data_IF_083850105312
#
_entry.id   IF_083850105312
#
_cell.length_a   1.000
_cell.length_b   1.000
_cell.length_c   1.000
_cell.angle_alpha   90.00
_cell.angle_beta   90.00
_cell.angle_gamma   90.00
#
_symmetry.space_group_name_H-M   'P 1'
#
loop_
_entity.id
_entity.type
_entity.pdbx_description
1 polymer ?
#
# COMPACT_ATOMS: atom_id res chain seq x y z
N UNK A 1 -4.29 16.77 -8.31
CA UNK A 1 -4.55 17.58 -9.06
C UNK A 1 -5.68 17.28 -10.76
N UNK A 2 -5.25 16.30 -11.25
CA UNK A 2 -6.48 15.66 -12.34
C UNK A 2 -7.80 15.40 -12.18
N UNK A 3 -8.26 14.96 -10.66
CA UNK A 3 -9.52 14.37 -10.47
C UNK A 3 -9.80 15.79 -9.97
N UNK A 4 -9.57 17.40 -10.02
CA UNK A 4 -9.84 18.18 -9.26
C UNK A 4 -10.04 19.69 -10.52
N UNK A 5 -9.11 19.31 -11.64
CA UNK A 5 -8.36 20.70 -12.45
C UNK A 5 -9.89 20.68 -13.13
N UNK A 6 -10.19 21.75 -13.03
CA UNK A 6 -11.87 22.28 -14.33
C UNK A 6 -11.61 22.45 -15.33
N UNK A 7 -10.41 22.39 -15.95
CA UNK A 7 -9.71 22.90 -17.12
C UNK A 7 -9.85 21.01 -18.03
N UNK A 8 -9.58 20.12 -17.56
CA UNK A 8 -9.64 19.18 -17.88
C UNK A 8 -11.18 18.29 -17.88
N UNK A 9 -12.22 18.80 -16.90
CA UNK A 9 -13.45 18.62 -16.91
C UNK A 9 -14.00 19.45 -17.50
N UNK A 10 -13.77 20.78 -18.17
CA UNK A 10 -14.46 21.51 -18.87
C UNK A 10 -14.63 20.56 -20.63
N UNK A 11 -13.80 20.40 -20.70
CA UNK A 11 -12.72 19.62 -22.25
C UNK A 11 -13.56 18.43 -22.03
N UNK A 12 -13.57 17.52 -21.30
CA UNK A 12 -14.49 16.54 -21.01
C UNK A 12 -15.80 16.34 -21.07
N UNK A 13 -16.35 17.57 -20.72
CA UNK A 13 -18.01 17.96 -20.49
C UNK A 13 -18.58 18.20 -21.81
N UNK A 14 -17.70 18.86 -22.86
CA UNK A 14 -18.05 19.31 -24.26
C UNK A 14 -18.36 18.03 -25.03
N UNK A 15 -17.04 17.26 -24.85
CA UNK A 15 -17.59 15.81 -25.83
C UNK A 15 -18.74 15.02 -24.82
N UNK A 16 -19.09 14.84 -24.14
CA UNK A 16 -20.13 14.34 -22.94
C UNK A 16 -21.27 14.34 -23.49
N UNK A 17 -21.84 14.97 -24.48
CA UNK A 17 -23.67 15.27 -24.62
C UNK A 17 -23.42 14.16 -25.45
N UNK A 18 -22.93 13.02 -25.59
CA UNK A 18 -23.27 12.13 -26.96
C UNK A 18 -22.77 11.13 -26.47
N UNK A 19 -21.91 10.64 -25.49
CA UNK A 19 -21.22 9.07 -25.01
C UNK A 19 -22.04 8.83 -23.69
N UNK A 20 -22.62 7.88 -23.49
CA UNK A 20 -23.05 7.10 -22.39
C UNK A 20 -22.45 6.45 -21.24
N UNK A 21 -21.15 6.22 -22.20
CA UNK A 21 -19.71 5.25 -21.13
C UNK A 21 -19.10 6.30 -20.77
N UNK A 22 -18.44 7.44 -21.37
CA UNK A 22 -18.39 8.62 -20.52
C UNK A 22 -19.41 8.99 -19.77
N UNK A 23 -20.34 9.38 -19.72
CA UNK A 23 -21.76 9.59 -18.50
C UNK A 23 -21.75 8.41 -17.27
N UNK A 24 -21.24 7.62 -17.54
CA UNK A 24 -20.91 6.45 -16.66
C UNK A 24 -19.55 6.68 -15.65
N UNK A 25 -18.83 6.77 -16.17
CA UNK A 25 -17.37 7.45 -16.26
C UNK A 25 -17.24 8.59 -14.89
N UNK A 26 -17.83 9.49 -15.84
CA UNK A 26 -18.37 10.82 -14.77
C UNK A 26 -18.89 10.48 -13.41
N UNK A 27 -19.41 9.78 -13.49
CA UNK A 27 -20.69 9.33 -12.04
C UNK A 27 -19.93 8.79 -11.06
N UNK A 28 -19.31 7.80 -11.60
CA UNK A 28 -17.87 7.13 -10.99
C UNK A 28 -17.00 8.13 -10.54
N UNK A 29 -16.63 8.95 -11.16
CA UNK A 29 -15.37 9.88 -10.25
C UNK A 29 -16.08 10.96 -9.40
N UNK A 30 -17.37 11.28 -9.67
CA UNK A 30 -17.74 12.06 -9.07
C UNK A 30 -18.34 11.49 -7.53
N UNK A 31 -18.78 10.37 -7.54
CA UNK A 31 -18.92 9.67 -6.41
C UNK A 31 -17.42 9.57 -5.49
N UNK A 32 -16.29 8.74 -6.22
CA UNK A 32 -15.14 8.74 -6.09
C UNK A 32 -14.53 10.09 -4.79
N UNK A 33 -14.30 11.23 -5.74
CA UNK A 33 -14.37 12.47 -5.10
C UNK A 33 -15.10 12.79 -3.81
N UNK A 34 -16.39 12.76 -3.79
CA UNK A 34 -16.91 13.03 -2.71
C UNK A 34 -16.21 12.05 -1.24
N UNK A 35 -15.72 10.75 -1.32
CA UNK A 35 -15.32 10.03 -0.65
C UNK A 35 -13.55 10.15 -0.24
N UNK A 36 -13.01 11.06 -1.13
CA UNK A 36 -11.54 11.06 -1.16
C UNK A 36 -11.06 12.31 0.06
N UNK A 37 -10.07 12.03 0.85
CA UNK A 37 -9.83 12.36 1.77
C UNK A 37 -8.24 13.15 1.70
N UNK A 38 -7.80 14.39 1.69
CA UNK A 38 -6.48 13.96 1.32
C UNK A 38 -5.40 14.90 3.19
N UNK A 39 -4.45 13.87 2.87
CA UNK A 39 -3.80 14.42 4.22
C UNK A 39 -2.80 14.89 3.66
N UNK A 40 -2.38 15.89 4.52
CA UNK A 40 -0.84 16.40 3.95
C UNK A 40 0.12 16.04 5.08
N UNK A 41 1.48 15.33 4.41
CA UNK A 41 2.21 15.46 5.47
C UNK A 41 4.04 16.57 4.68
N UNK A 42 3.48 17.39 5.60
CA UNK A 42 4.56 18.28 5.29
C UNK A 42 6.16 17.97 5.08
N UNK A 43 6.79 17.16 5.90
CA UNK A 43 7.95 16.56 5.76
C UNK A 43 7.87 15.21 5.05
N UNK A 44 8.76 14.70 4.36
CA UNK A 44 9.00 13.25 4.03
C UNK A 44 9.51 12.57 4.85
N UNK A 45 9.30 12.52 5.79
CA UNK A 45 9.45 11.42 7.44
C UNK A 45 9.11 9.80 6.96
N UNK A 46 9.05 9.34 5.75
CA UNK A 46 8.77 8.07 5.09
C UNK A 46 7.13 7.35 5.49
N UNK A 47 7.09 6.23 4.91
CA UNK A 47 5.69 5.35 4.70
C UNK A 47 4.97 5.45 5.89
N UNK A 48 5.60 5.28 6.91
CA UNK A 48 4.76 4.97 8.22
C UNK A 48 4.07 5.85 8.62
N UNK A 49 4.94 7.06 9.23
CA UNK A 49 4.30 8.51 8.89
C UNK A 49 3.48 8.69 7.83
N UNK A 50 3.44 9.03 6.97
CA UNK A 50 2.23 8.85 5.76
C UNK A 50 0.80 8.29 6.64
N UNK A 51 0.98 6.92 7.26
CA UNK A 51 -0.14 6.05 7.93
C UNK A 51 -0.31 6.96 8.92
N UNK A 52 0.41 7.04 9.94
CA UNK A 52 0.23 8.10 11.27
C UNK A 52 -0.65 9.32 11.30
N UNK A 53 -0.49 10.08 9.73
CA UNK A 53 -1.18 11.24 9.61
C UNK A 53 -2.82 11.18 9.14
N UNK A 54 -2.85 9.52 8.52
CA UNK A 54 -4.37 9.13 7.69
C UNK A 54 -4.94 8.79 9.52
N UNK A 55 -4.56 8.57 10.77
CA UNK A 55 -5.22 8.13 11.30
C UNK A 55 -6.17 8.19 11.73
N UNK A 56 -6.75 9.60 12.00
CA UNK A 56 -8.25 9.68 12.42
C UNK A 56 -9.25 9.07 11.78
N UNK A 57 -8.88 8.92 10.29
CA UNK A 57 -9.72 8.31 8.80
C UNK A 57 -9.76 6.61 8.84
N UNK A 58 -9.06 6.05 9.34
CA UNK A 58 -8.76 4.65 9.78
C UNK A 58 -9.50 4.06 11.00
N UNK A 59 -11.11 3.99 10.81
CA UNK A 59 -11.99 3.65 11.19
C UNK A 59 -12.05 1.91 11.87
N UNK A 60 -11.84 1.03 10.91
CA UNK A 60 -12.05 -0.50 10.63
C UNK A 60 -10.69 -0.90 11.43
N UNK A 61 -10.59 -2.41 12.03
CA UNK A 61 -10.39 -2.85 12.72
C UNK A 61 -9.04 -3.11 11.59
N UNK A 62 -9.17 -3.02 10.16
CA UNK A 62 -7.83 -3.49 9.54
C UNK A 62 -8.11 -2.25 8.11
N UNK A 63 -6.85 -2.03 7.33
CA UNK A 63 -6.88 -1.07 6.40
C UNK A 63 -6.50 -1.56 5.23
N UNK A 64 -6.84 -1.16 3.91
CA UNK A 64 -5.71 -1.37 2.81
C UNK A 64 -4.96 0.02 2.85
N UNK A 65 -3.38 -0.27 2.70
CA UNK A 65 -2.83 1.06 1.93
C UNK A 65 -2.20 0.70 0.60
N UNK A 66 -1.99 1.24 -0.34
CA UNK A 66 -1.40 1.28 -1.32
C UNK A 66 -0.28 2.41 -1.88
N UNK A 67 0.36 2.12 -2.42
CA UNK A 67 1.22 2.97 -2.18
C UNK A 67 1.12 3.44 -4.16
N UNK A 68 1.20 4.58 -4.36
CA UNK A 68 0.47 4.98 -6.10
C UNK A 68 1.57 4.83 -6.99
N UNK A 69 2.97 5.07 -7.01
CA UNK A 69 3.97 4.21 -7.52
C UNK A 69 4.33 2.72 -8.07
N UNK A 70 3.61 2.05 -7.57
CA UNK A 70 3.12 0.56 -7.84
C UNK A 70 1.87 0.20 -8.64
N UNK A 71 2.22 0.27 -9.91
CA UNK A 71 0.83 -0.17 -10.98
C UNK A 71 0.37 -1.56 -10.88
N UNK A 72 -0.21 -2.20 -10.34
CA UNK A 72 -0.57 -3.80 -10.99
C UNK A 72 -1.56 -3.46 -11.83
N UNK A 73 -1.04 -4.20 -13.18
CA UNK A 73 -1.87 -4.38 -14.56
C UNK A 73 -2.43 -5.94 -14.73
N UNK A 74 -3.29 -6.10 -15.34
CA UNK A 74 -4.26 -7.59 -15.24
C UNK A 74 -4.32 -8.14 -14.46
N UNK A 75 -4.26 -8.24 -13.35
CA UNK A 75 -5.37 -8.99 -12.54
C UNK A 75 -5.53 -7.74 -10.83
N UNK A 76 -6.52 -8.09 -10.06
CA UNK A 76 -6.79 -7.23 -9.46
C UNK A 76 -6.76 -7.86 -8.23
N UNK A 77 -5.25 -7.68 -7.79
CA UNK A 77 -4.06 -7.47 -6.81
C UNK A 77 -5.24 -7.54 -5.62
N UNK A 78 -5.75 -6.10 -5.09
CA UNK A 78 -6.36 -5.36 -3.91
C UNK A 78 -7.93 -7.02 -4.25
N UNK A 79 -7.89 -7.33 -4.95
CA UNK A 79 -9.09 -8.41 -4.64
C UNK A 79 -8.82 -9.40 -4.20
N UNK A 80 -8.02 -10.27 -4.71
CA UNK A 80 -7.19 -11.51 -4.79
C UNK A 80 -6.58 -11.18 -2.68
N UNK A 81 -6.15 -10.08 -2.39
CA UNK A 81 -5.76 -9.64 -0.85
C UNK A 81 -6.63 -10.00 0.42
N UNK A 82 -8.18 -9.00 -0.37
CA UNK A 82 -8.98 -9.30 0.18
C UNK A 82 -9.68 -10.34 0.44
N UNK A 83 -9.95 -11.33 -0.49
CA UNK A 83 -10.25 -12.47 -0.49
C UNK A 83 -9.58 -13.27 0.83
N UNK A 84 -7.84 -13.35 0.52
CA UNK A 84 -7.00 -14.17 1.66
C UNK A 84 -7.40 -13.47 2.57
N UNK A 85 -7.52 -12.09 3.12
CA UNK A 85 -7.54 -11.74 4.39
C UNK A 85 -9.24 -11.99 4.96
N UNK A 86 -9.82 -12.18 4.35
CA UNK A 86 -11.64 -12.67 4.70
C UNK A 86 -10.95 -14.40 5.29
N UNK A 87 -10.28 -14.85 4.58
CA UNK A 87 -9.94 -16.56 4.88
C UNK A 87 -8.95 -16.39 6.05
N UNK A 88 -8.11 -16.03 6.21
CA UNK A 88 -6.98 -15.72 7.00
C UNK A 88 -7.42 -15.09 8.68
N UNK A 89 -8.23 -13.94 8.15
CA UNK A 89 -8.45 -12.69 9.27
C UNK A 89 -6.65 -12.18 9.33
N UNK A 90 -6.01 -12.62 9.30
CA UNK A 90 -4.56 -11.52 9.51
C UNK A 90 -4.51 -10.93 7.93
N UNK A 91 -3.21 -9.97 8.51
CA UNK A 91 -2.47 -9.21 7.85
C UNK A 91 -2.02 -9.61 6.30
N UNK A 92 -1.65 -8.84 5.08
CA UNK A 92 -1.56 -9.43 3.95
C UNK A 92 -0.97 -8.27 3.30
N UNK A 93 0.17 -8.59 2.52
CA UNK A 93 1.36 -8.19 1.70
C UNK A 93 1.42 -8.29 0.52
N UNK A 94 1.59 -7.72 -0.37
CA UNK A 94 1.86 -8.33 -2.05
C UNK A 94 3.29 -8.31 -2.10
N UNK A 95 3.84 -9.44 -2.56
CA UNK A 95 5.01 -9.79 -3.40
C UNK A 95 5.54 -10.20 -4.27
N UNK A 96 6.52 -9.34 -5.13
CA UNK A 96 6.83 -10.18 -6.27
C UNK A 96 8.60 -10.75 -6.23
N UNK A 97 8.33 -11.55 -6.93
CA UNK A 97 10.12 -12.09 -6.93
C UNK A 97 11.00 -11.08 -8.02
N UNK A 98 11.68 -10.66 -7.18
CA UNK A 98 13.29 -10.07 -7.69
C UNK A 98 14.46 -11.04 -8.09
N UNK A 99 15.30 -9.96 -8.55
CA UNK A 99 16.93 -10.35 -8.70
C UNK A 99 17.72 -10.27 -7.43
N UNK A 100 18.52 -11.05 -7.15
CA UNK A 100 19.35 -11.16 -5.47
C UNK A 100 20.04 -9.53 -5.74
N UNK A 101 20.36 -9.30 -6.89
CA UNK A 101 21.29 -7.82 -6.83
C UNK A 101 20.36 -6.64 -6.84
N UNK A 102 18.88 -6.75 -7.04
CA UNK A 102 18.30 -5.76 -6.66
C UNK A 102 17.56 -5.28 -5.27
N UNK A 103 17.84 -6.64 -4.66
CA UNK A 103 17.04 -6.61 -3.08
C UNK A 103 17.13 -5.26 -2.52
N UNK A 104 18.56 -4.15 -2.61
CA UNK A 104 18.91 -3.43 -1.77
C UNK A 104 17.64 -2.45 -2.10
N UNK A 105 16.85 -2.42 -3.16
CA UNK A 105 15.73 -1.49 -3.28
C UNK A 105 14.56 -1.51 -2.44
N UNK A 106 14.60 -2.65 -1.87
CA UNK A 106 12.92 -3.07 -1.31
C UNK A 106 12.94 -3.54 -0.20
N UNK A 107 11.47 -3.87 0.50
CA UNK A 107 11.90 -4.52 1.50
C UNK A 107 11.24 -5.85 1.22
N UNK A 108 11.85 -6.83 2.04
CA UNK A 108 12.05 -7.96 1.44
C UNK A 108 11.85 -9.28 3.49
N UNK A 109 11.05 -9.74 2.57
CA UNK A 109 10.04 -10.60 3.02
C UNK A 109 11.05 -11.85 3.63
N UNK A 110 10.65 -12.49 4.49
CA UNK A 110 11.24 -13.63 5.14
C UNK A 110 10.20 -15.14 5.51
N UNK A 111 10.18 -16.42 4.75
CA UNK A 111 8.83 -16.78 5.21
C UNK A 111 9.31 -18.14 6.08
N UNK A 112 8.17 -18.86 6.94
CA UNK A 112 7.99 -20.20 7.67
C UNK A 112 7.66 -21.58 6.68
N UNK A 113 6.85 -20.85 6.30
CA UNK A 113 5.53 -21.87 5.38
C UNK A 113 5.08 -21.43 4.02
N UNK A 114 5.31 -22.34 3.02
CA UNK A 114 4.80 -21.72 1.77
C UNK A 114 3.46 -23.02 1.39
N UNK A 115 2.33 -22.18 1.31
CA UNK A 115 1.23 -22.74 0.20
C UNK A 115 1.55 -22.29 -1.37
N UNK A 116 0.46 -22.93 -1.81
CA UNK A 116 0.44 -23.09 -3.82
C UNK A 116 0.85 -21.25 -3.57
N UNK A 117 0.17 -20.38 -3.14
CA UNK A 117 -0.96 -18.94 -3.62
C UNK A 117 0.24 -18.23 -2.38
N UNK A 118 0.39 -18.29 -1.36
CA UNK A 118 0.58 -17.94 -0.12
C UNK A 118 1.78 -18.10 0.68
N UNK A 119 2.14 -17.69 1.44
CA UNK A 119 3.09 -17.71 2.55
C UNK A 119 3.15 -17.12 4.20
N UNK A 120 3.45 -17.84 4.54
CA UNK A 120 3.44 -17.00 6.11
C UNK A 120 4.65 -16.09 6.57
N UNK A 121 4.54 -14.74 6.65
CA UNK A 121 6.32 -14.21 7.03
C UNK A 121 6.49 -14.32 8.40
N UNK A 122 7.25 -14.76 8.37
CA UNK A 122 8.39 -14.23 9.17
C UNK A 122 9.29 -13.34 10.00
N UNK A 123 9.76 -12.67 8.87
CA UNK A 123 10.63 -11.61 8.59
C UNK A 123 10.67 -10.62 8.25
N UNK A 124 10.96 -8.78 8.48
CA UNK A 124 10.80 -8.18 6.72
C UNK A 124 12.31 -7.41 7.37
N UNK A 125 12.97 -7.19 6.25
CA UNK A 125 14.07 -6.70 6.68
C UNK A 125 13.69 -5.38 5.21
N UNK A 126 14.55 -4.21 5.43
CA UNK A 126 14.16 -3.17 4.41
C UNK A 126 15.45 -2.89 4.13
N UNK A 127 15.27 -2.72 2.60
CA UNK A 127 16.64 -2.67 1.86
C UNK A 127 17.99 -3.29 2.74
N UNK A 128 17.63 -4.48 2.90
CA UNK A 128 18.89 -5.20 3.10
C UNK A 128 20.00 -5.38 1.96
N UNK A 129 21.58 -5.77 2.11
CA UNK A 129 22.40 -6.06 1.36
C UNK A 129 22.24 -7.40 0.56
N UNK A 130 22.35 -7.71 -0.32
CA UNK A 130 22.02 -9.02 -0.90
C UNK A 130 22.60 -10.06 -0.07
N UNK A 131 23.62 -9.84 0.66
CA UNK A 131 23.93 -11.43 1.57
C UNK A 131 22.90 -11.41 2.65
N UNK A 132 22.54 -10.24 3.17
CA UNK A 132 21.78 -9.91 4.74
C UNK A 132 20.05 -10.34 4.35
N UNK A 133 19.82 -10.52 2.66
CA UNK A 133 18.06 -10.53 2.33
C UNK A 133 17.86 -12.01 2.62
N UNK A 134 16.99 -12.04 3.80
CA UNK A 134 16.06 -13.56 4.05
C UNK A 134 15.08 -14.29 2.91
N UNK A 135 15.16 -13.60 1.45
CA UNK A 135 14.45 -14.63 0.42
C UNK A 135 14.82 -13.04 -0.63
N UNK A 136 14.64 -13.24 -1.82
CA UNK A 136 14.57 -12.82 -2.83
C UNK A 136 13.02 -12.02 -3.66
N UNK A 137 12.01 -12.26 -2.60
CA UNK A 137 10.35 -11.63 -2.61
C UNK A 137 10.36 -10.17 -1.76
N UNK A 138 10.35 -9.44 -2.56
CA UNK A 138 10.22 -8.00 -2.50
C UNK A 138 8.37 -7.84 -1.84
N UNK A 139 8.65 -6.41 -1.31
CA UNK A 139 7.59 -5.87 -1.39
C UNK A 139 6.80 -5.33 -2.47
N UNK A 140 5.50 -5.35 -2.61
CA UNK A 140 5.54 -4.10 -4.07
C UNK A 140 4.06 -3.49 -3.24
N UNK A 141 4.61 -2.14 -2.38
CA UNK A 141 3.34 -1.34 -2.26
C UNK A 141 1.78 -1.98 -2.11
N UNK A 142 1.76 -3.13 -1.65
CA UNK A 142 0.09 -2.70 -1.78
C UNK A 142 0.42 -4.18 -0.29
N UNK A 143 -1.04 -3.56 0.84
CA UNK A 143 -0.65 -4.28 2.46
C UNK A 143 -2.34 -3.89 2.71
N UNK A 144 -2.56 -5.31 3.32
CA UNK A 144 -3.87 -5.54 4.07
C UNK A 144 -3.45 -5.19 5.85
N UNK A 145 -3.21 -4.29 6.66
CA UNK A 145 -2.71 -4.21 7.95
C UNK A 145 -3.42 -3.53 8.93
N UNK A 146 -3.31 -4.48 10.48
CA UNK A 146 -4.29 -4.11 11.27
C UNK A 146 -4.19 -2.71 11.92
N UNK A 147 -5.63 -1.94 12.38
CA UNK A 147 -5.61 -0.64 12.63
C UNK A 147 -4.15 -0.50 13.87
N UNK A 148 -3.96 -1.53 14.76
CA UNK A 148 -2.63 -1.86 15.91
C UNK A 148 -1.24 -1.25 15.51
N UNK A 149 -1.21 -1.77 14.16
CA UNK A 149 -0.18 -0.69 13.72
C UNK A 149 0.19 0.31 13.77
N UNK A 150 -0.81 1.40 14.04
CA UNK A 150 -1.01 3.10 14.64
C UNK A 150 0.45 3.27 15.95
N UNK A 151 0.28 2.08 16.62
CA UNK A 151 0.69 2.03 18.10
C UNK A 151 2.09 1.68 17.86
N UNK A 152 2.17 0.87 17.01
CA UNK A 152 4.05 0.91 16.87
C UNK A 152 4.19 1.75 16.03
N UNK A 153 3.71 2.38 15.09
CA UNK A 153 4.30 3.07 14.68
C UNK A 153 4.28 4.91 15.41
N UNK A 154 3.51 4.85 16.24
CA UNK A 154 3.89 5.84 16.93
C UNK A 154 5.03 6.14 18.08
N UNK A 155 5.56 5.20 18.49
CA UNK A 155 6.43 4.82 19.33
C UNK A 155 7.80 4.30 18.57
N UNK A 156 7.67 4.13 17.13
CA UNK A 156 8.81 3.35 16.48
C UNK A 156 10.02 4.59 16.50
N UNK A 157 11.09 4.04 16.58
CA UNK A 157 12.80 5.18 16.34
C UNK A 157 12.92 4.97 14.43
N UNK A 158 13.04 6.21 13.79
CA UNK A 158 13.78 6.85 12.85
C UNK A 158 14.24 4.85 12.63
N UNK A 159 14.26 4.35 11.04
CA UNK A 159 14.66 3.46 10.76
C UNK A 159 15.66 4.02 9.77
N UNK A 160 16.01 3.26 8.87
CA UNK A 160 17.68 3.22 7.32
C UNK A 160 17.27 5.06 6.92
N UNK A 161 17.73 5.61 6.47
CA UNK A 161 17.36 7.04 6.33
C UNK A 161 17.10 8.06 6.75
N UNK A 162 16.63 8.00 7.80
CA UNK A 162 16.03 8.85 9.28
C UNK A 162 14.56 8.71 9.06
N UNK A 163 13.93 7.80 7.93
CA UNK A 163 12.63 7.88 7.86
C UNK A 163 11.73 6.86 9.03
N UNK A 164 10.55 6.84 9.06
CA UNK A 164 9.44 6.03 10.02
C UNK A 164 9.01 5.47 8.61
N UNK A 165 9.67 3.81 8.44
CA UNK A 165 9.49 3.14 8.01
C UNK A 165 7.76 1.70 7.76
N UNK A 166 7.19 1.86 7.10
CA UNK A 166 5.71 1.00 7.34
C UNK A 166 6.33 -0.57 7.22
N UNK A 167 7.38 -0.81 7.03
CA UNK A 167 8.43 -2.45 7.21
C UNK A 167 9.05 -2.57 8.20
N UNK A 168 9.59 -1.25 9.39
CA UNK A 168 9.66 -1.82 10.68
C UNK A 168 8.67 -2.06 11.65
N UNK A 169 7.54 -1.34 11.44
CA UNK A 169 6.43 -1.57 11.74
C UNK A 169 5.84 -2.58 11.86
N UNK A 170 5.82 -3.23 10.78
CA UNK A 170 5.69 -4.63 10.53
C UNK A 170 6.81 -5.81 11.12
N UNK A 171 7.66 -5.55 11.05
CA UNK A 171 8.48 -6.51 11.45
C UNK A 171 8.50 -6.42 13.39
N UNK A 172 8.34 -5.54 14.04
CA UNK A 172 7.57 -5.80 15.44
C UNK A 172 6.32 -6.13 15.43
N UNK A 173 5.49 -6.19 14.41
CA UNK A 173 4.02 -6.97 14.61
C UNK A 173 4.13 -8.54 14.68
N UNK A 174 4.97 -9.08 13.80
CA UNK A 174 5.92 -10.20 13.52
C UNK A 174 5.73 -11.14 14.83
N UNK A 175 6.79 -10.12 15.45
CA UNK A 175 7.26 -10.74 16.45
C UNK A 175 6.03 -10.95 18.04
#
# INVERSE_FOLDING_TARGET
>A
KYFYNDVFYKKIKKKKKKDKNLKKIFKKIKMYQKMIKFVYQNQPDGTGDAVLKCKKYLKDKHFLMLLADDLIVKKNCSKEMISLHKRTKGSVIATKKVERKTVSRWGILGFKNKTKNSFSINEVIEKPKPNEAPSNYAIIGRYILPKKILSVLKNQKRGKGGEIHITDAIKTLIK
#
